data_IF_816787990590
#
_entry.id   IF_816787990590
#
_cell.length_a   1.000
_cell.length_b   1.000
_cell.length_c   1.000
_cell.angle_alpha   90.00
_cell.angle_beta   90.00
_cell.angle_gamma   90.00
#
_symmetry.space_group_name_H-M   'P 1'
#
loop_
_entity.id
_entity.type
_entity.pdbx_description
1 polymer ?
#
# COMPACT_ATOMS: atom_id res chain seq x y z
N UNK A 1 22.54 -11.34 -4.25
CA UNK A 1 22.85 -12.11 -5.56
C UNK A 1 25.04 -13.14 -5.44
N UNK A 2 24.84 -14.28 -6.22
CA UNK A 2 26.58 -14.68 -5.66
C UNK A 2 26.58 -15.60 -5.43
N UNK A 3 27.82 -16.44 -5.46
CA UNK A 3 27.83 -17.70 -5.28
C UNK A 3 27.35 -18.85 -4.42
N UNK A 4 27.45 -19.57 -3.94
CA UNK A 4 27.15 -20.32 -2.90
C UNK A 4 28.46 -20.09 -1.97
N UNK A 5 28.04 -20.42 -0.28
CA UNK A 5 29.27 -19.87 0.79
C UNK A 5 29.96 -18.44 0.31
N UNK A 6 30.04 -17.29 -0.14
CA UNK A 6 30.47 -16.52 0.12
C UNK A 6 29.74 -15.45 1.15
N UNK A 7 28.74 -15.73 1.77
CA UNK A 7 28.26 -15.33 3.28
C UNK A 7 26.88 -14.46 2.74
N UNK A 8 26.33 -14.60 1.68
CA UNK A 8 24.87 -13.49 1.30
C UNK A 8 23.91 -13.97 2.40
N UNK A 9 23.79 -14.66 2.81
CA UNK A 9 22.51 -14.96 4.25
C UNK A 9 22.92 -14.61 5.35
N UNK A 10 24.79 -14.15 5.64
CA UNK A 10 24.87 -13.29 6.90
C UNK A 10 24.99 -12.22 6.89
N UNK A 11 25.30 -11.53 5.33
CA UNK A 11 25.21 -10.16 5.30
C UNK A 11 23.38 -10.04 4.86
N UNK A 12 22.77 -10.60 4.40
CA UNK A 12 21.39 -10.49 4.14
C UNK A 12 20.47 -10.14 5.50
N UNK A 13 21.02 -10.95 6.92
CA UNK A 13 20.86 -11.32 8.31
C UNK A 13 21.74 -9.73 9.29
N UNK A 14 22.43 -9.58 8.47
CA UNK A 14 23.21 -8.39 9.06
C UNK A 14 22.51 -7.13 8.82
N UNK A 15 22.34 -6.81 7.79
CA UNK A 15 21.48 -5.57 6.65
C UNK A 15 19.99 -5.84 7.22
N UNK A 16 19.37 -6.71 7.80
CA UNK A 16 18.08 -6.86 8.34
C UNK A 16 18.05 -6.36 9.74
N UNK A 17 19.06 -6.86 10.72
CA UNK A 17 19.55 -6.40 12.22
C UNK A 17 18.46 -7.32 12.67
N UNK A 18 18.22 -8.54 12.18
CA UNK A 18 17.63 -9.75 12.43
C UNK A 18 17.79 -10.87 12.14
N UNK A 19 17.69 -11.62 13.20
CA UNK A 19 17.86 -13.66 12.84
C UNK A 19 16.79 -13.73 12.05
N UNK A 20 16.60 -13.50 10.48
CA UNK A 20 15.67 -14.60 9.66
C UNK A 20 16.01 -15.96 10.36
N UNK A 21 15.49 -16.77 10.51
CA UNK A 21 15.21 -18.14 10.36
C UNK A 21 15.24 -18.69 9.21
N UNK A 22 16.06 -18.77 8.49
CA UNK A 22 15.81 -19.73 7.24
C UNK A 22 15.57 -20.93 7.67
N UNK A 23 14.01 -20.89 6.54
CA UNK A 23 12.77 -22.06 6.98
C UNK A 23 13.72 -23.61 6.54
N UNK A 24 13.81 -24.30 7.41
CA UNK A 24 14.70 -25.61 7.26
C UNK A 24 14.04 -26.26 5.79
N UNK A 25 15.33 -26.53 5.01
CA UNK A 25 15.12 -27.78 4.20
C UNK A 25 13.92 -28.91 4.68
N UNK A 26 12.71 -28.82 3.84
CA UNK A 26 12.36 -29.89 3.13
C UNK A 26 12.41 -30.11 1.96
N UNK A 27 12.88 -31.66 1.92
CA UNK A 27 13.25 -32.01 0.58
C UNK A 27 11.44 -32.13 -0.09
N UNK A 28 11.74 -31.50 -1.61
CA UNK A 28 11.07 -30.91 -2.56
C UNK A 28 9.88 -29.90 -2.18
N UNK A 29 10.26 -29.14 -1.46
CA UNK A 29 9.52 -27.45 -1.41
C UNK A 29 10.95 -26.61 -1.98
N UNK A 30 10.45 -26.02 -3.60
CA UNK A 30 10.92 -24.72 -3.95
C UNK A 30 11.88 -23.84 -2.76
N UNK A 31 13.32 -24.05 -3.36
CA UNK A 31 13.65 -22.81 -2.46
C UNK A 31 13.29 -21.60 -3.04
N UNK A 32 12.69 -20.80 -1.87
CA UNK A 32 12.16 -19.72 -2.04
C UNK A 32 12.99 -18.42 -1.87
N UNK A 33 13.01 -16.96 -2.76
CA UNK A 33 13.38 -15.99 -2.62
C UNK A 33 12.96 -15.38 -0.97
N UNK A 34 14.06 -15.53 0.07
CA UNK A 34 13.69 -14.98 1.42
C UNK A 34 13.90 -13.51 1.31
N UNK A 35 12.85 -12.78 2.05
CA UNK A 35 12.43 -11.25 1.84
C UNK A 35 13.02 -10.78 3.37
N UNK A 36 13.05 -9.57 3.64
CA UNK A 36 13.28 -8.95 5.10
C UNK A 36 12.83 -7.59 4.91
N UNK A 37 12.91 -7.08 5.72
CA UNK A 37 12.64 -5.26 6.05
C UNK A 37 14.07 -4.83 6.93
N UNK A 38 14.52 -3.82 6.09
CA UNK A 38 15.82 -3.11 6.63
C UNK A 38 15.09 -2.04 7.68
N UNK A 39 15.75 -1.41 8.77
CA UNK A 39 15.47 -0.32 9.66
C UNK A 39 15.57 -0.04 8.98
N UNK A 40 16.30 1.03 7.76
CA UNK A 40 16.05 1.98 7.09
C UNK A 40 15.19 1.58 5.91
N UNK A 41 14.32 1.01 5.77
CA UNK A 41 13.18 1.10 5.14
C UNK A 41 13.30 0.39 3.58
N UNK A 42 14.54 -0.27 3.60
CA UNK A 42 14.60 -1.01 2.56
C UNK A 42 14.30 -2.10 2.55
N UNK A 43 13.92 -3.03 1.61
CA UNK A 43 13.27 -4.82 0.94
C UNK A 43 14.44 -4.96 0.82
N UNK A 44 14.87 -6.08 1.65
CA UNK A 44 16.11 -7.12 1.51
C UNK A 44 15.26 -8.29 1.09
N UNK A 45 16.40 -8.52 -0.61
CA UNK A 45 15.91 -10.26 -1.01
C UNK A 45 16.72 -10.68 -0.84
N UNK A 46 17.04 -11.78 -0.28
CA UNK A 46 18.29 -13.29 -0.89
C UNK A 46 17.37 -14.20 -1.74
N UNK A 47 18.25 -14.35 -2.22
CA UNK A 47 17.83 -15.14 -3.88
C UNK A 47 18.14 -16.83 -3.64
N UNK A 48 18.82 -17.09 -2.54
CA UNK A 48 19.43 -18.67 -1.90
C UNK A 48 20.69 -18.87 -3.07
N UNK A 49 21.57 -20.00 -2.78
CA UNK A 49 22.63 -20.21 -3.56
C UNK A 49 21.88 -20.31 -5.21
N UNK A 50 21.72 -19.48 -5.94
CA UNK A 50 21.63 -19.64 -7.52
C UNK A 50 22.89 -20.04 -7.99
N UNK A 51 22.63 -21.26 -9.02
CA UNK A 51 24.06 -21.57 -9.80
C UNK A 51 24.45 -23.53 -9.12
N UNK A 52 23.86 -23.91 -8.35
CA UNK A 52 24.29 -25.15 -8.39
C UNK A 52 22.86 -25.52 -7.57
N UNK A 53 22.08 -26.17 -7.87
CA UNK A 53 21.41 -27.19 -7.76
C UNK A 53 22.07 -28.99 -8.00
N UNK A 54 22.04 -29.83 -7.39
CA UNK A 54 22.59 -30.90 -7.69
C UNK A 54 22.55 -31.93 -8.79
N UNK A 55 23.61 -32.05 -8.94
CA UNK A 55 22.84 -32.70 -10.69
C UNK A 55 21.80 -33.92 -10.60
N UNK A 56 21.51 -34.27 -9.47
CA UNK A 56 20.05 -35.16 -9.34
C UNK A 56 19.15 -34.18 -9.07
N UNK A 57 19.22 -32.97 -9.42
CA UNK A 57 17.57 -32.29 -9.29
C UNK A 57 16.54 -32.27 -10.44
N UNK A 58 15.66 -32.70 -10.25
CA UNK A 58 14.85 -32.49 -11.57
C UNK A 58 14.73 -31.18 -12.61
N UNK A 59 14.80 -31.12 -13.75
CA UNK A 59 14.92 -30.10 -14.56
C UNK A 59 14.04 -29.34 -14.47
N UNK A 60 12.87 -29.45 -14.04
CA UNK A 60 11.56 -28.44 -13.74
C UNK A 60 11.96 -27.32 -12.37
N UNK A 61 12.74 -28.47 -11.33
CA UNK A 61 12.99 -27.42 -10.24
C UNK A 61 14.23 -26.56 -10.54
N UNK A 62 15.19 -27.05 -11.47
CA UNK A 62 15.87 -26.10 -11.78
C UNK A 62 16.00 -24.86 -12.51
N UNK A 63 14.82 -25.32 -13.27
CA UNK A 63 13.82 -23.83 -14.19
C UNK A 63 13.28 -23.03 -13.49
N UNK A 64 12.36 -23.55 -12.09
CA UNK A 64 11.77 -22.62 -11.49
C UNK A 64 12.87 -21.92 -10.51
N UNK A 65 13.85 -22.33 -10.22
CA UNK A 65 14.84 -21.45 -8.97
C UNK A 65 15.53 -20.60 -10.03
N UNK A 66 15.98 -20.80 -11.62
CA UNK A 66 16.29 -19.71 -12.28
C UNK A 66 15.46 -18.49 -12.69
N UNK A 67 14.55 -19.00 -12.65
CA UNK A 67 12.85 -18.22 -13.31
C UNK A 67 12.97 -17.18 -12.04
N UNK A 68 13.06 -17.44 -10.94
CA UNK A 68 12.53 -16.94 -9.46
C UNK A 68 13.65 -15.80 -9.54
N UNK A 69 15.18 -16.36 -9.71
CA UNK A 69 16.36 -15.70 -9.70
C UNK A 69 16.41 -14.33 -10.85
N UNK A 70 16.26 -14.53 -11.76
CA UNK A 70 16.22 -13.64 -13.08
C UNK A 70 15.39 -12.82 -12.67
N UNK A 71 13.94 -13.24 -12.29
CA UNK A 71 12.73 -12.53 -11.78
C UNK A 71 13.58 -11.60 -10.40
N UNK A 72 14.03 -11.81 -9.60
CA UNK A 72 14.47 -11.02 -8.25
C UNK A 72 15.38 -10.20 -8.87
N UNK A 73 16.34 -10.74 -9.77
CA UNK A 73 17.61 -9.49 -10.10
C UNK A 73 16.68 -8.39 -11.25
N UNK A 74 15.59 -8.68 -12.10
CA UNK A 74 15.40 -7.56 -12.63
C UNK A 74 14.19 -6.65 -11.59
N UNK A 75 13.79 -7.19 -10.36
CA UNK A 75 12.76 -6.32 -9.82
C UNK A 75 13.47 -5.52 -8.71
N UNK A 76 14.82 -5.95 -8.84
CA UNK A 76 15.39 -5.06 -7.85
C UNK A 76 15.96 -4.03 -8.11
N UNK A 77 15.72 -2.81 -7.53
CA UNK A 77 16.23 -1.28 -7.70
C UNK A 77 17.65 -0.92 -7.90
N UNK A 78 18.66 -2.12 -6.69
CA UNK A 78 19.42 -2.31 -6.37
C UNK A 78 19.95 -3.57 -5.98
N UNK A 79 21.16 -3.80 -6.76
CA UNK A 79 21.50 -5.48 -7.11
C UNK A 79 23.37 -4.96 -6.27
N UNK A 80 23.45 -6.10 -5.24
CA UNK A 80 24.37 -6.69 -4.96
C UNK A 80 25.29 -8.30 -5.38
N UNK A 81 26.17 -7.93 -5.57
CA UNK A 81 26.62 -9.26 -6.37
C UNK A 81 27.88 -9.29 -5.23
N UNK A 82 27.97 -10.51 -4.01
CA UNK A 82 28.65 -10.32 -3.33
C UNK A 82 29.53 -11.64 -4.01
N UNK A 83 30.75 -11.55 -3.53
CA UNK A 83 31.79 -12.54 -3.89
C UNK A 83 32.68 -12.42 -2.37
N UNK A 84 33.99 -13.43 -2.25
CA UNK A 84 34.41 -14.28 -1.49
C UNK A 84 36.11 -13.59 -1.53
N UNK A 85 36.62 -12.55 -0.55
CA UNK A 85 38.09 -12.20 -0.47
C UNK A 85 38.33 -13.20 -0.73
N UNK A 86 38.65 -14.49 0.36
CA UNK A 86 39.49 -15.75 0.52
C UNK A 86 39.93 -16.72 -0.60
N UNK A 87 39.07 -16.75 -1.43
CA UNK A 87 38.91 -17.57 -2.55
C UNK A 87 39.64 -16.72 -4.29
N UNK A 88 39.02 -15.26 -3.92
CA UNK A 88 39.43 -14.72 -5.09
C UNK A 88 37.74 -14.52 -5.89
N UNK A 89 37.99 -14.02 -7.04
CA UNK A 89 36.86 -14.50 -8.15
C UNK A 89 37.09 -15.68 -9.11
N UNK A 90 36.12 -16.55 -9.56
CA UNK A 90 35.82 -17.75 -9.72
C UNK A 90 35.15 -17.74 -11.21
N UNK A 91 35.28 -18.73 -12.08
CA UNK A 91 34.58 -18.93 -13.29
C UNK A 91 33.17 -18.86 -13.11
N UNK A 92 32.74 -19.14 -11.59
CA UNK A 92 31.01 -19.13 -11.56
C UNK A 92 30.44 -17.55 -11.50
N UNK A 93 31.69 -16.46 -10.78
CA UNK A 93 31.59 -15.30 -10.57
C UNK A 93 31.92 -14.56 -11.87
N UNK A 94 33.02 -14.97 -12.62
CA UNK A 94 32.10 -14.58 -13.98
C UNK A 94 31.28 -14.56 -14.75
N UNK A 95 31.18 -15.88 -14.95
CA UNK A 95 29.78 -16.20 -15.31
C UNK A 95 28.31 -15.26 -14.97
N UNK A 96 27.82 -15.29 -13.51
CA UNK A 96 27.04 -14.26 -12.59
C UNK A 96 27.29 -12.66 -13.30
N UNK A 97 28.65 -12.52 -13.76
CA UNK A 97 28.68 -10.98 -13.85
C UNK A 97 28.43 -10.51 -15.45
N UNK A 98 28.34 -11.79 -16.41
CA UNK A 98 28.44 -11.91 -17.87
C UNK A 98 27.04 -12.04 -17.94
N UNK A 99 26.29 -12.45 -16.88
CA UNK A 99 24.87 -12.65 -17.57
C UNK A 99 23.76 -11.19 -16.64
N UNK A 100 24.20 -10.53 -15.70
CA UNK A 100 24.31 -9.13 -14.80
C UNK A 100 24.18 -8.38 -16.55
N UNK A 101 25.52 -8.17 -17.14
CA UNK A 101 25.95 -7.31 -17.86
C UNK A 101 24.69 -7.70 -19.21
N UNK A 102 24.64 -8.74 -19.23
CA UNK A 102 23.08 -9.32 -20.60
C UNK A 102 21.68 -8.84 -20.26
N UNK A 103 21.67 -8.55 -18.76
CA UNK A 103 20.42 -7.98 -18.38
C UNK A 103 20.62 -6.57 -18.21
N UNK A 104 21.59 -5.88 -18.78
CA UNK A 104 21.53 -4.13 -18.48
C UNK A 104 22.17 -3.86 -16.76
N UNK A 105 22.61 -4.92 -15.90
CA UNK A 105 22.16 -3.91 -14.63
C UNK A 105 23.72 -4.10 -14.09
N UNK A 106 23.83 -3.27 -13.73
CA UNK A 106 24.96 -2.72 -12.62
C UNK A 106 25.21 -2.58 -11.28
N UNK A 107 25.59 -3.94 -10.84
CA UNK A 107 24.91 -4.12 -9.47
C UNK A 107 26.89 -3.87 -8.42
N UNK A 108 26.37 -2.94 -7.54
CA UNK A 108 27.16 -3.15 -6.60
C UNK A 108 28.20 -4.13 -6.00
N UNK A 109 29.47 -4.27 -6.19
CA UNK A 109 30.37 -5.37 -6.33
C UNK A 109 30.69 -5.56 -4.64
N UNK A 110 30.08 -6.59 -3.62
CA UNK A 110 30.58 -6.80 -2.27
C UNK A 110 31.14 -8.10 -2.04
N UNK A 111 32.59 -7.33 -2.20
CA UNK A 111 34.02 -7.97 -1.81
C UNK A 111 33.48 -8.42 0.04
N UNK A 112 33.27 -9.58 0.20
CA UNK A 112 32.78 -10.33 1.23
C UNK A 112 34.16 -11.19 2.35
N UNK A 113 33.67 -11.56 3.53
CA UNK A 113 34.94 -12.07 4.38
C UNK A 113 36.34 -11.22 4.59
N UNK A 114 36.08 -10.09 4.07
CA UNK A 114 37.47 -9.14 4.62
C UNK A 114 37.68 -8.74 6.01
N UNK A 115 37.71 -10.05 7.22
CA UNK A 115 37.69 -10.45 8.62
C UNK A 115 38.81 -9.56 8.87
N UNK A 116 40.04 -8.98 8.30
CA UNK A 116 41.20 -8.52 8.91
C UNK A 116 41.07 -7.05 7.71
N UNK A 117 41.58 -5.91 8.36
CA UNK A 117 41.94 -4.75 7.66
C UNK A 117 43.22 -5.10 7.36
N UNK A 118 44.02 -5.52 8.04
CA UNK A 118 45.93 -5.71 7.75
C UNK A 118 45.94 -7.06 6.99
N UNK A 119 45.34 -7.88 6.31
CA UNK A 119 45.40 -8.61 5.59
C UNK A 119 45.47 -8.69 3.97
N UNK A 120 45.77 -7.04 3.87
CA UNK A 120 46.43 -6.76 2.35
C UNK A 120 45.51 -7.32 1.38
N UNK A 121 43.74 -7.97 1.51
CA UNK A 121 42.76 -7.82 0.35
C UNK A 121 43.07 -6.79 -0.66
N UNK A 122 43.29 -7.39 -2.26
CA UNK A 122 43.47 -6.72 -3.13
C UNK A 122 42.39 -6.49 -3.84
N UNK A 123 41.39 -4.78 -3.93
CA UNK A 123 40.26 -5.10 -5.55
C UNK A 123 40.93 -4.97 -6.53
N UNK A 124 42.23 -5.28 -6.82
CA UNK A 124 42.37 -5.27 -7.95
C UNK A 124 42.10 -6.71 -9.07
N UNK A 125 42.26 -7.70 -8.18
CA UNK A 125 41.46 -8.95 -8.64
C UNK A 125 40.45 -9.08 -8.80
N UNK A 126 39.24 -8.15 -8.37
CA UNK A 126 37.57 -8.26 -8.83
C UNK A 126 38.14 -7.38 -9.82
N UNK A 127 38.43 -6.22 -9.80
CA UNK A 127 38.60 -5.49 -11.00
C UNK A 127 37.87 -6.36 -12.48
N UNK A 128 38.71 -7.73 -12.68
CA UNK A 128 38.17 -8.36 -13.97
C UNK A 128 36.80 -8.45 -14.04
N UNK A 129 36.01 -8.32 -12.86
CA UNK A 129 34.44 -8.41 -13.52
C UNK A 129 33.84 -7.32 -13.57
N UNK A 130 34.43 -6.26 -13.58
CA UNK A 130 34.11 -4.96 -14.23
C UNK A 130 32.21 -4.47 -13.87
N UNK A 131 32.86 -4.36 -12.53
CA UNK A 131 31.86 -3.85 -11.81
C UNK A 131 32.69 -2.06 -10.96
N UNK A 132 32.28 -0.97 -11.44
CA UNK A 132 33.20 -0.05 -10.86
C UNK A 132 32.60 0.66 -9.21
N UNK A 133 31.66 0.19 -8.86
CA UNK A 133 31.39 0.17 -7.65
C UNK A 133 31.60 -0.98 -6.89
N UNK A 134 32.96 -0.83 -6.14
CA UNK A 134 33.11 -2.37 -4.99
C UNK A 134 33.36 -1.68 -3.45
N UNK A 135 32.55 -2.62 -2.52
CA UNK A 135 32.73 -2.09 -1.37
C UNK A 135 33.56 -4.03 -0.33
N UNK A 136 34.41 -3.25 -0.08
CA UNK A 136 34.69 -4.47 1.13
C UNK A 136 34.10 -4.22 2.60
N UNK A 137 33.27 -5.82 2.85
CA UNK A 137 32.84 -5.89 4.24
C UNK A 137 33.30 -7.69 5.12
N UNK A 138 32.91 -7.31 6.52
CA UNK A 138 33.01 -8.46 6.77
C UNK A 138 31.32 -8.75 7.58
N UNK A 139 30.59 -9.35 7.09
CA UNK A 139 29.25 -9.66 6.94
C UNK A 139 29.54 -10.15 8.32
N UNK A 140 30.36 -10.78 8.93
CA UNK A 140 30.82 -11.72 10.49
C UNK A 140 31.10 -10.75 11.52
N UNK A 141 31.92 -9.79 11.27
CA UNK A 141 32.33 -8.94 12.37
C UNK A 141 31.71 -7.70 11.86
N UNK A 142 31.01 -7.35 11.13
CA UNK A 142 30.23 -5.71 10.79
C UNK A 142 31.22 -5.00 10.38
N UNK A 143 32.39 -4.99 10.18
CA UNK A 143 33.25 -3.91 9.03
C UNK A 143 32.84 -3.86 7.44
N UNK A 144 33.05 -2.50 7.25
CA UNK A 144 32.98 -1.78 5.83
C UNK A 144 31.15 -1.96 5.65
N UNK A 145 29.83 -2.47 6.68
CA UNK A 145 28.50 -2.84 6.44
C UNK A 145 28.17 -0.84 6.20
N UNK A 146 28.70 -0.23 7.48
CA UNK A 146 28.20 1.25 7.31
C UNK A 146 28.29 1.73 5.63
N UNK A 147 29.81 1.53 5.38
CA UNK A 147 30.08 2.57 3.68
C UNK A 147 29.33 1.83 2.85
N UNK A 148 28.72 0.43 2.74
CA UNK A 148 27.60 -0.08 2.34
C UNK A 148 26.58 0.50 2.42
N UNK A 149 25.93 0.86 3.63
CA UNK A 149 24.49 1.60 3.78
C UNK A 149 24.79 2.88 3.17
N UNK A 150 25.49 3.46 3.25
CA UNK A 150 26.35 4.80 2.81
C UNK A 150 26.23 4.90 1.49
N UNK A 151 26.18 4.00 0.88
CA UNK A 151 25.86 3.66 -0.64
C UNK A 151 24.60 3.15 -1.13
N UNK A 152 23.77 2.55 -0.69
CA UNK A 152 22.13 2.80 -0.28
C UNK A 152 21.76 3.86 -0.32
N UNK A 153 21.68 5.12 0.45
CA UNK A 153 21.55 6.34 0.57
C UNK A 153 21.85 6.95 -0.68
N UNK A 154 22.47 7.02 -1.06
CA UNK A 154 23.23 7.26 -2.66
C UNK A 154 22.24 6.80 -3.51
N UNK A 155 22.55 5.63 -3.65
CA UNK A 155 21.65 4.80 -5.14
C UNK A 155 20.24 4.44 -5.04
N UNK A 156 19.63 4.60 -4.07
CA UNK A 156 17.95 4.69 -3.83
C UNK A 156 17.55 5.91 -3.58
N UNK A 157 16.80 6.05 -4.61
CA UNK A 157 15.71 7.20 -3.76
C UNK A 157 15.52 7.27 -2.04
N UNK A 158 15.25 7.89 -1.46
CA UNK A 158 15.24 8.30 0.14
C UNK A 158 14.31 7.74 -0.09
N UNK A 159 14.14 6.57 1.18
CA UNK A 159 12.84 6.08 1.32
C UNK A 159 11.81 6.95 1.91
N UNK A 160 10.90 6.90 1.42
CA UNK A 160 9.42 7.74 1.44
C UNK A 160 8.86 7.77 3.36
N UNK A 161 10.17 7.93 3.87
CA UNK A 161 10.10 8.48 5.04
C UNK A 161 9.51 9.55 5.46
N UNK A 162 8.86 9.94 6.69
CA UNK A 162 7.84 10.92 6.20
C UNK A 162 8.68 11.94 6.47
N UNK A 163 9.52 12.89 5.85
CA UNK A 163 9.93 14.07 5.57
C UNK A 163 9.69 14.71 7.11
N UNK A 164 10.82 15.00 7.96
CA UNK A 164 11.01 15.42 8.95
C UNK A 164 10.75 17.17 8.99
N UNK A 165 9.72 17.36 8.76
CA UNK A 165 8.80 19.28 8.89
C UNK A 165 7.68 18.87 9.28
N UNK A 166 7.88 19.42 10.76
CA UNK A 166 6.59 19.96 11.39
C UNK A 166 5.68 20.27 10.96
N UNK A 167 5.13 20.12 9.53
CA UNK A 167 3.55 20.44 8.84
C UNK A 167 2.69 19.04 9.99
N UNK A 168 1.91 19.81 11.07
CA UNK A 168 1.21 19.01 11.62
C UNK A 168 0.23 18.01 10.96
N UNK A 169 0.87 16.66 10.54
CA UNK A 169 0.14 15.90 9.59
C UNK A 169 -1.71 16.25 10.16
N UNK A 170 -2.13 16.77 9.07
CA UNK A 170 -3.88 16.77 9.45
C UNK A 170 -4.40 15.42 8.35
N UNK A 171 -5.24 14.73 9.13
CA UNK A 171 -6.03 14.51 8.03
C UNK A 171 -7.01 14.76 7.22
N UNK A 172 -6.72 15.01 5.94
CA UNK A 172 -7.43 15.76 4.87
C UNK A 172 -8.97 14.95 4.54
N UNK A 173 -10.27 15.64 4.93
CA UNK A 173 -11.23 14.67 4.92
C UNK A 173 -12.06 16.18 3.67
N UNK A 174 -12.82 15.04 3.04
CA UNK A 174 -14.21 15.59 1.98
C UNK A 174 -15.58 15.20 2.26
N UNK A 175 -16.40 15.83 1.85
CA UNK A 175 -17.81 15.62 1.63
C UNK A 175 -18.42 15.10 0.48
N UNK A 176 -18.44 14.26 0.21
CA UNK A 176 -18.63 13.77 -1.24
C UNK A 176 -20.61 13.16 -1.16
N UNK A 177 -21.39 13.48 -2.19
CA UNK A 177 -22.98 12.83 -2.14
C UNK A 177 -23.34 13.71 -3.21
N UNK A 178 -24.64 13.40 -3.34
CA UNK A 178 -25.78 14.15 -4.49
C UNK A 178 -25.99 15.63 -3.74
N UNK A 179 -26.59 16.30 -4.51
CA UNK A 179 -27.25 17.83 -4.09
C UNK A 179 -28.59 16.81 -2.97
N UNK A 180 -28.18 18.31 -2.21
CA UNK A 180 -29.19 17.98 -1.10
C UNK A 180 -29.63 17.05 0.14
N UNK A 181 -28.59 16.05 0.05
CA UNK A 181 -27.94 15.08 1.16
C UNK A 181 -27.98 15.66 2.17
N UNK A 182 -27.53 17.04 2.26
CA UNK A 182 -27.13 17.84 3.16
C UNK A 182 -25.46 18.14 3.72
N UNK A 183 -24.64 17.72 2.61
CA UNK A 183 -22.95 18.50 3.12
C UNK A 183 -22.67 19.22 3.49
N UNK A 184 -23.56 20.12 3.29
CA UNK A 184 -23.04 21.36 4.10
C UNK A 184 -23.81 21.68 5.16
N UNK A 185 -25.08 21.39 5.34
CA UNK A 185 -25.78 21.33 6.88
C UNK A 185 -24.78 20.52 7.39
N UNK A 186 -23.52 19.34 7.52
CA UNK A 186 -22.82 18.79 8.06
C UNK A 186 -21.56 19.33 8.26
N UNK A 187 -21.00 19.60 7.19
CA UNK A 187 -19.99 21.18 7.57
C UNK A 187 -20.62 22.07 8.66
N UNK A 188 -21.57 22.83 8.36
CA UNK A 188 -21.89 23.79 9.01
C UNK A 188 -22.44 23.28 10.35
N UNK A 189 -23.07 22.34 11.08
CA UNK A 189 -22.68 21.54 11.84
C UNK A 189 -21.83 21.42 12.69
N UNK A 190 -20.66 20.99 11.95
CA UNK A 190 -19.07 20.40 12.48
C UNK A 190 -18.86 21.78 12.61
N UNK A 191 -18.72 22.84 12.13
CA UNK A 191 -17.94 24.34 12.45
C UNK A 191 -18.83 24.92 13.69
N UNK A 192 -19.68 24.51 14.13
CA UNK A 192 -20.41 24.93 15.49
C UNK A 192 -20.18 23.89 16.76
N UNK A 193 -19.21 23.13 16.63
CA UNK A 193 -18.90 22.33 17.40
C UNK A 193 -18.62 22.63 18.40
N UNK A 194 -18.79 22.97 19.77
CA UNK A 194 -18.09 23.90 20.98
C UNK A 194 -16.79 23.07 21.42
N UNK A 195 -16.30 22.16 21.10
CA UNK A 195 -14.88 21.34 20.99
C UNK A 195 -13.95 21.74 19.86
N UNK A 196 -14.59 22.31 18.95
CA UNK A 196 -13.73 22.28 17.17
C UNK A 196 -12.90 23.94 17.29
N UNK A 197 -12.09 24.03 16.89
CA UNK A 197 -11.22 25.16 16.88
C UNK A 197 -10.91 24.97 15.38
N UNK A 198 -11.73 25.99 14.64
CA UNK A 198 -11.70 26.39 13.05
C UNK A 198 -10.25 27.66 12.75
N UNK A 199 -9.79 27.10 12.02
CA UNK A 199 -8.46 28.22 11.21
C UNK A 199 -9.09 28.52 9.81
N UNK A 200 -8.64 29.45 9.23
CA UNK A 200 -8.94 29.57 7.83
C UNK A 200 -7.33 29.41 7.60
N UNK A 201 -7.17 28.78 6.07
CA UNK A 201 -5.90 28.14 5.58
C UNK A 201 -5.34 29.16 4.75
N UNK A 202 -4.06 29.78 5.20
CA UNK A 202 -3.48 30.99 3.90
C UNK A 202 -3.23 30.18 2.75
N UNK A 203 -3.88 31.47 1.65
CA UNK A 203 -3.14 31.24 0.53
C UNK A 203 -3.90 30.34 -0.64
N UNK A 204 -5.30 29.84 -0.18
CA UNK A 204 -6.15 29.04 -0.96
C UNK A 204 -6.62 29.92 -1.85
N UNK A 205 -6.43 29.67 -3.14
CA UNK A 205 -7.16 30.27 -4.33
C UNK A 205 -8.76 30.51 -3.97
N UNK A 206 -8.86 31.42 -4.75
CA UNK A 206 -11.08 31.80 -4.85
C UNK A 206 -11.93 30.78 -4.46
N UNK A 207 -10.93 30.14 -5.45
CA UNK A 207 -12.15 28.48 -5.72
C UNK A 207 -12.59 27.15 -5.01
N UNK A 208 -11.25 26.64 -4.31
CA UNK A 208 -11.16 26.06 -3.01
C UNK A 208 -10.82 26.58 -1.18
N UNK A 209 -12.34 26.02 -0.60
CA UNK A 209 -11.77 26.89 0.27
C UNK A 209 -11.99 25.68 1.55
N UNK A 210 -10.36 26.08 2.15
CA UNK A 210 -9.65 24.72 2.99
C UNK A 210 -10.25 25.31 4.55
N UNK A 211 -10.49 24.33 5.34
CA UNK A 211 -10.59 24.80 6.77
C UNK A 211 -9.71 23.80 7.72
N UNK A 212 -9.30 24.28 8.49
CA UNK A 212 -8.15 23.62 9.77
C UNK A 212 -9.09 23.35 10.56
N UNK A 213 -9.14 22.54 11.29
CA UNK A 213 -9.96 21.64 12.14
C UNK A 213 -9.22 21.02 13.20
N UNK A 214 -9.11 21.74 14.64
CA UNK A 214 -8.85 20.77 15.76
C UNK A 214 -9.52 20.61 16.87
N UNK A 215 -9.42 19.06 16.90
CA UNK A 215 -10.63 18.60 17.43
C UNK A 215 -10.37 18.55 18.95
N UNK A 216 -11.25 18.51 19.77
CA UNK A 216 -10.90 18.55 21.60
C UNK A 216 -11.62 17.03 21.85
N UNK A 217 -10.96 15.62 21.90
CA UNK A 217 -11.63 14.43 21.83
C UNK A 217 -11.64 14.48 23.58
N UNK A 218 -12.75 13.81 23.87
CA UNK A 218 -12.76 13.54 25.29
C UNK A 218 -11.41 12.53 25.67
N UNK A 219 -11.04 12.10 26.91
CA UNK A 219 -9.69 11.74 26.76
C UNK A 219 -8.78 11.19 26.29
N UNK A 220 -8.53 12.72 25.21
CA UNK A 220 -7.28 12.88 24.41
C UNK A 220 -6.13 13.73 25.05
N UNK A 221 -5.03 13.61 25.54
CA UNK A 221 -4.43 14.96 25.86
C UNK A 221 -4.19 15.93 24.44
N UNK A 222 -3.82 15.39 23.40
CA UNK A 222 -3.75 15.90 21.71
C UNK A 222 -4.90 16.24 21.10
N UNK A 223 -5.35 17.54 20.79
CA UNK A 223 -6.19 17.74 19.65
C UNK A 223 -6.33 16.92 18.36
N UNK A 224 -7.20 15.96 17.52
CA UNK A 224 -7.38 15.72 16.69
C UNK A 224 -7.13 16.43 15.44
N UNK A 225 -6.79 16.74 14.48
CA UNK A 225 -6.08 17.28 13.47
C UNK A 225 -7.02 17.17 12.08
N UNK A 226 -7.40 18.05 11.58
CA UNK A 226 -8.09 17.85 10.29
C UNK A 226 -8.27 19.22 9.20
N UNK A 227 -8.25 18.74 8.23
CA UNK A 227 -8.33 19.88 6.97
C UNK A 227 -9.29 19.61 6.19
N UNK A 228 -10.52 20.22 6.15
CA UNK A 228 -11.55 20.43 5.37
C UNK A 228 -11.98 20.85 4.22
N UNK A 229 -12.04 20.01 2.90
CA UNK A 229 -12.18 20.48 1.29
C UNK A 229 -13.29 20.54 1.31
N UNK A 230 -13.32 21.75 0.13
CA UNK A 230 -14.48 21.84 -0.81
C UNK A 230 -15.75 22.34 0.25
N UNK A 231 -15.48 23.38 0.86
CA UNK A 231 -16.32 23.83 1.77
C UNK A 231 -17.15 25.35 0.62
N UNK A 232 -16.81 25.50 -0.38
CA UNK A 232 -17.32 26.30 -1.79
C UNK A 232 -18.73 26.03 -1.45
N UNK A 233 -19.29 25.02 -1.01
CA UNK A 233 -21.07 25.10 -0.69
C UNK A 233 -21.50 26.01 0.77
N UNK A 234 -20.73 26.18 1.67
CA UNK A 234 -20.94 26.86 2.79
C UNK A 234 -20.75 28.66 2.60
N UNK A 235 -20.55 28.82 1.68
CA UNK A 235 -20.53 30.67 1.59
C UNK A 235 -21.87 31.42 0.59
N UNK A 236 -21.81 30.71 0.16
CA UNK A 236 -22.69 30.89 -0.94
C UNK A 236 -24.33 30.74 -0.20
N UNK A 237 -24.65 31.56 0.00
CA UNK A 237 -26.22 31.65 0.59
C UNK A 237 -27.16 32.45 -0.76
N UNK A 238 -26.63 32.81 -1.92
CA UNK A 238 -27.30 33.44 -2.63
C UNK A 238 -27.06 33.02 -4.05
N UNK A 239 -28.11 33.12 -4.48
CA UNK A 239 -28.66 32.49 -6.18
C UNK A 239 -28.18 31.37 -6.65
N UNK A 240 -29.07 30.53 -7.42
CA UNK A 240 -29.32 29.10 -7.89
C UNK A 240 -29.39 29.35 -9.43
N UNK A 241 -28.37 28.88 -10.04
CA UNK A 241 -28.45 28.91 -11.51
C UNK A 241 -27.94 27.49 -12.12
N UNK A 242 -28.42 27.14 -13.03
CA UNK A 242 -28.95 26.25 -13.72
C UNK A 242 -27.68 25.26 -14.39
N UNK A 243 -26.31 26.24 -14.51
CA UNK A 243 -25.32 25.71 -14.78
C UNK A 243 -24.59 24.67 -13.56
N UNK A 244 -24.93 24.09 -12.70
CA UNK A 244 -24.49 23.82 -11.31
C UNK A 244 -24.05 22.46 -11.78
N UNK A 245 -24.72 21.90 -12.14
CA UNK A 245 -24.53 19.63 -11.95
C UNK A 245 -23.37 19.71 -12.71
N UNK A 246 -22.54 20.45 -13.38
CA UNK A 246 -21.59 20.28 -14.43
C UNK A 246 -20.02 20.72 -13.23
N UNK A 247 -20.28 21.97 -12.90
CA UNK A 247 -19.02 22.39 -11.76
C UNK A 247 -19.13 21.62 -10.80
N UNK A 248 -20.66 21.22 -10.04
CA UNK A 248 -20.24 20.35 -9.09
C UNK A 248 -19.61 19.12 -9.34
N UNK A 249 -20.02 18.18 -10.15
CA UNK A 249 -19.29 16.98 -10.65
C UNK A 249 -17.91 17.25 -10.91
N UNK A 250 -17.23 18.16 -11.60
CA UNK A 250 -15.58 18.70 -11.53
C UNK A 250 -15.11 18.82 -10.24
N UNK A 251 -15.58 19.50 -9.66
CA UNK A 251 -15.04 19.90 -8.12
C UNK A 251 -15.39 18.87 -6.90
N UNK A 252 -16.27 17.91 -6.86
CA UNK A 252 -15.97 16.96 -6.35
C UNK A 252 -14.72 16.00 -6.71
N UNK A 253 -14.88 15.84 -8.23
CA UNK A 253 -13.79 14.79 -8.74
C UNK A 253 -12.29 15.82 -7.45
N UNK A 254 -11.93 16.64 -7.80
CA UNK A 254 -11.03 17.24 -7.83
C UNK A 254 -10.78 17.84 -5.82
N UNK A 255 -11.98 17.78 -5.29
CA UNK A 255 -11.41 17.37 -4.04
C UNK A 255 -11.38 15.59 -3.54
N UNK A 256 -11.89 15.07 -4.37
CA UNK A 256 -11.32 13.61 -3.94
C UNK A 256 -10.20 13.44 -4.33
N UNK A 257 -9.26 13.79 -5.33
CA UNK A 257 -8.12 13.34 -5.46
C UNK A 257 -7.30 14.14 -4.29
N UNK A 258 -7.46 15.05 -3.55
CA UNK A 258 -6.65 15.81 -2.89
C UNK A 258 -6.78 15.60 -1.03
N UNK A 259 -7.63 14.53 -1.10
CA UNK A 259 -7.86 14.11 0.25
C UNK A 259 -7.51 13.21 0.73
N UNK A 260 -7.43 12.33 2.11
CA UNK A 260 -6.96 10.85 2.39
C UNK A 260 -8.39 10.07 2.97
N UNK A 261 -9.10 10.75 3.04
CA UNK A 261 -10.38 10.30 3.79
C UNK A 261 -11.74 10.84 2.93
N UNK A 262 -12.67 10.22 2.44
CA UNK A 262 -13.86 10.50 1.62
C UNK A 262 -15.11 10.13 2.41
N UNK A 263 -15.72 11.06 2.77
CA UNK A 263 -17.14 10.64 3.32
C UNK A 263 -18.17 10.75 2.43
N UNK A 264 -18.77 9.68 1.90
CA UNK A 264 -19.84 9.57 1.09
C UNK A 264 -21.56 9.85 1.91
N UNK A 265 -22.05 11.19 1.48
CA UNK A 265 -23.03 11.44 2.47
C UNK A 265 -24.65 10.86 1.50
N UNK A 266 -25.15 9.89 2.57
CA UNK A 266 -26.47 9.53 1.81
C UNK A 266 -27.72 10.41 2.16
N UNK A 267 -28.80 10.07 1.95
CA UNK A 267 -30.18 10.55 2.16
C UNK A 267 -30.50 9.32 3.10
N UNK A 268 -31.19 9.18 4.44
CA UNK A 268 -31.38 7.97 5.27
C UNK A 268 -32.57 7.97 4.43
N UNK A 269 -33.89 9.12 3.83
CA UNK A 269 -35.29 9.06 3.24
C UNK A 269 -34.91 7.94 1.87
N UNK A 270 -34.08 8.46 1.07
CA UNK A 270 -33.61 8.07 0.08
C UNK A 270 -32.72 6.86 -0.53
N UNK A 271 -32.05 6.70 0.45
CA UNK A 271 -30.92 5.00 0.93
C UNK A 271 -30.38 5.19 -0.46
N UNK A 272 -29.39 4.56 -0.96
CA UNK A 272 -28.39 3.96 -2.21
C UNK A 272 -29.05 4.61 -3.19
N UNK A 273 -28.40 5.41 -4.14
CA UNK A 273 -29.06 5.85 -5.31
C UNK A 273 -27.73 5.37 -6.14
N UNK A 274 -27.70 4.93 -7.84
CA UNK A 274 -26.40 4.99 -8.72
C UNK A 274 -25.77 6.13 -8.94
N UNK A 275 -26.01 7.10 -8.39
CA UNK A 275 -24.97 8.40 -8.63
C UNK A 275 -23.87 8.21 -7.35
N UNK A 276 -24.41 8.12 -6.17
CA UNK A 276 -24.05 7.83 -5.29
C UNK A 276 -22.65 6.58 -5.25
N UNK A 277 -23.32 5.19 -6.08
CA UNK A 277 -22.38 4.05 -6.01
C UNK A 277 -20.80 4.46 -7.01
N UNK A 278 -21.57 5.65 -8.63
CA UNK A 278 -19.97 5.99 -9.63
C UNK A 278 -19.53 6.79 -8.31
N UNK A 279 -19.93 7.96 -7.47
CA UNK A 279 -18.96 8.76 -6.71
C UNK A 279 -18.36 7.75 -5.75
N UNK A 280 -18.66 6.42 -4.75
CA UNK A 280 -17.93 5.68 -4.45
C UNK A 280 -16.77 5.04 -4.83
N UNK A 281 -17.24 4.95 -6.34
CA UNK A 281 -16.53 3.94 -7.02
C UNK A 281 -15.37 5.12 -7.63
N UNK A 282 -15.34 6.07 -7.78
CA UNK A 282 -14.24 6.92 -8.12
C UNK A 282 -13.56 7.41 -7.05
N UNK A 283 -14.32 7.44 -5.97
CA UNK A 283 -13.02 7.84 -4.39
C UNK A 283 -12.13 6.06 -4.29
N UNK A 284 -13.04 5.47 -4.65
CA UNK A 284 -11.98 3.95 -4.51
C UNK A 284 -10.93 4.21 -5.69
N UNK A 285 -11.40 4.50 -7.11
CA UNK A 285 -10.50 4.05 -8.25
C UNK A 285 -9.20 5.45 -7.90
N UNK A 286 -9.37 6.46 -7.03
CA UNK A 286 -8.50 7.25 -6.88
C UNK A 286 -7.52 6.64 -5.38
N UNK A 287 -7.74 5.76 -4.77
CA UNK A 287 -7.34 4.70 -3.51
C UNK A 287 -7.45 5.97 -2.51
N UNK A 288 -9.12 6.54 -1.90
CA UNK A 288 -9.04 7.11 -1.04
C UNK A 288 -9.42 6.56 0.20
N UNK A 289 -9.63 6.44 1.19
CA UNK A 289 -9.95 5.80 2.60
C UNK A 289 -11.62 6.27 2.40
N UNK A 290 -12.71 5.36 2.32
CA UNK A 290 -14.12 5.81 2.38
C UNK A 290 -15.01 5.41 3.48
N UNK A 291 -15.57 6.45 3.83
CA UNK A 291 -16.29 6.05 4.65
C UNK A 291 -17.91 6.68 4.27
N UNK A 292 -19.13 5.81 4.71
CA UNK A 292 -20.36 5.92 4.85
C UNK A 292 -21.25 6.77 5.88
N UNK A 293 -21.39 8.15 5.35
CA UNK A 293 -22.28 8.92 6.47
C UNK A 293 -24.09 8.82 6.03
N UNK A 294 -24.59 8.27 6.75
CA UNK A 294 -26.24 8.39 6.74
C UNK A 294 -26.67 9.29 7.30
N UNK A 295 -27.01 10.24 6.99
CA UNK A 295 -27.53 11.65 7.46
C UNK A 295 -29.13 11.66 7.08
N UNK A 296 -29.52 12.44 8.24
CA UNK A 296 -31.13 13.07 8.09
C UNK A 296 -31.34 11.61 8.74
N UNK A 297 -30.92 10.70 9.66
CA UNK A 297 -31.25 9.37 10.40
C UNK A 297 -32.60 10.21 11.38
N UNK A 298 -32.42 11.32 12.16
CA UNK A 298 -33.48 11.70 12.61
C UNK A 298 -34.70 11.67 12.25
N UNK A 299 -34.71 12.08 10.58
CA UNK A 299 -35.99 11.68 10.31
C UNK A 299 -36.56 10.07 9.28
N UNK A 300 -35.71 9.23 9.49
CA UNK A 300 -36.06 8.15 9.07
C UNK A 300 -36.66 7.19 10.35
N UNK A 301 -35.81 7.89 11.60
CA UNK A 301 -36.80 7.23 13.24
C UNK A 301 -37.70 8.27 13.15
N UNK A 302 -38.20 9.15 13.03
CA UNK A 302 -39.52 9.58 13.42
C UNK A 302 -40.57 8.81 11.88
N UNK A 303 -40.21 8.76 10.88
CA UNK A 303 -41.02 7.87 9.89
C UNK A 303 -41.16 6.23 10.27
N UNK A 304 -39.91 5.69 10.72
CA UNK A 304 -40.44 4.41 11.75
C UNK A 304 -41.49 4.38 12.81
N UNK A 305 -41.07 5.66 14.04
CA UNK A 305 -41.92 5.53 14.74
C UNK A 305 -43.30 5.55 14.24
N UNK A 306 -43.51 6.55 13.40
CA UNK A 306 -45.19 6.77 13.51
C UNK A 306 -45.71 5.62 12.29
N UNK A 307 -44.57 4.74 11.82
CA UNK A 307 -45.33 3.92 11.00
C UNK A 307 -44.59 2.81 10.60
N UNK A 308 -44.46 1.62 12.11
CA UNK A 308 -43.61 0.34 12.15
C UNK A 308 -43.56 -0.32 10.85
N UNK A 309 -42.05 -0.58 10.48
CA UNK A 309 -42.40 -1.62 9.04
C UNK A 309 -42.39 -2.82 9.72
N UNK A 310 -43.38 -3.55 9.35
CA UNK A 310 -43.62 -5.11 9.69
C UNK A 310 -42.43 -6.06 9.55
N UNK A 311 -41.87 -6.29 11.13
CA UNK A 311 -40.95 -7.39 10.99
C UNK A 311 -39.81 -6.76 11.59
N UNK A 312 -40.13 -5.18 12.08
CA UNK A 312 -38.82 -4.71 12.92
C UNK A 312 -39.38 -4.62 13.65
N UNK A 313 -38.68 -5.15 15.22
CA UNK A 313 -39.87 -4.75 16.74
C UNK A 313 -39.00 -3.17 17.27
N UNK A 314 -37.95 -3.13 17.25
CA UNK A 314 -37.37 -1.69 17.47
C UNK A 314 -36.53 -1.15 16.62
N UNK A 315 -35.93 0.04 16.99
CA UNK A 315 -35.09 0.85 16.59
C UNK A 315 -34.00 0.36 16.19
N UNK A 316 -33.30 -0.64 17.47
CA UNK A 316 -32.09 -1.34 16.70
C UNK A 316 -32.21 -2.06 15.54
N UNK A 317 -33.20 -2.66 15.27
CA UNK A 317 -33.49 -3.74 14.47
C UNK A 317 -33.54 -3.53 13.13
N UNK A 318 -34.55 -1.88 13.47
CA UNK A 318 -34.41 -1.33 12.19
C UNK A 318 -32.97 -0.89 11.75
N UNK A 319 -32.17 -0.18 12.44
CA UNK A 319 -31.15 0.40 12.06
C UNK A 319 -30.18 -1.08 11.39
N UNK A 320 -30.23 -1.70 12.05
CA UNK A 320 -29.46 -3.09 11.63
C UNK A 320 -29.85 -3.58 10.39
N UNK A 321 -30.98 -3.99 9.80
CA UNK A 321 -31.64 -3.66 8.58
C UNK A 321 -31.20 -2.90 7.25
N UNK A 322 -31.21 -1.29 7.94
CA UNK A 322 -30.91 -0.67 7.37
C UNK A 322 -29.06 -0.43 6.67
N UNK A 323 -28.68 -1.00 7.65
CA UNK A 323 -27.33 -1.27 7.71
C UNK A 323 -26.86 -2.29 6.11
N UNK A 324 -27.71 -3.18 6.46
CA UNK A 324 -27.74 -4.55 5.48
C UNK A 324 -27.84 -4.20 4.61
N UNK A 325 -28.77 -3.62 4.53
CA UNK A 325 -29.56 -2.97 3.04
C UNK A 325 -28.23 -2.05 2.09
N UNK A 326 -27.82 -1.04 2.74
CA UNK A 326 -27.34 -0.07 2.16
C UNK A 326 -25.40 -1.14 2.03
N UNK A 327 -25.21 -2.02 2.94
CA UNK A 327 -24.14 -2.84 2.74
C UNK A 327 -23.75 -4.17 1.37
N UNK A 328 -25.42 -4.04 1.10
CA UNK A 328 -26.27 -5.04 -0.38
C UNK A 328 -26.26 -4.12 -1.24
N UNK A 329 -26.08 -2.58 -1.27
CA UNK A 329 -26.44 -1.95 -2.20
C UNK A 329 -25.16 -1.87 -3.05
N UNK A 330 -23.91 -1.18 -1.74
CA UNK A 330 -22.42 -0.92 -1.90
C UNK A 330 -21.87 -2.10 -1.28
N UNK A 331 -21.94 -3.40 -2.30
CA UNK A 331 -21.33 -4.49 -2.11
C UNK A 331 -19.80 -4.42 -2.92
N UNK A 332 -19.37 -3.71 -3.18
CA UNK A 332 -17.96 -3.67 -3.50
C UNK A 332 -17.58 -2.75 -2.48
N UNK A 333 -18.50 -2.15 -1.27
CA UNK A 333 -17.79 -1.21 -0.01
C UNK A 333 -18.10 -2.27 1.25
N UNK A 334 -17.41 -3.58 0.90
CA UNK A 334 -17.61 -4.53 2.28
C UNK A 334 -18.00 -4.23 3.56
N UNK A 335 -16.29 -3.93 3.73
CA UNK A 335 -15.75 -3.27 4.87
C UNK A 335 -15.66 -1.27 5.23
N UNK A 336 -16.34 -0.94 4.23
CA UNK A 336 -16.62 0.40 4.61
C UNK A 336 -17.24 0.76 5.83
N UNK A 337 -16.55 1.56 6.56
CA UNK A 337 -17.11 2.38 8.05
C UNK A 337 -18.65 2.68 8.06
N UNK A 338 -19.41 2.66 8.76
CA UNK A 338 -20.93 3.14 8.10
C UNK A 338 -21.27 3.98 9.34
N UNK A 339 -21.84 5.40 9.49
CA UNK A 339 -22.04 6.11 10.69
C UNK A 339 -23.75 6.89 10.31
N UNK A 340 -24.30 6.77 11.45
CA UNK A 340 -25.68 7.23 11.13
C UNK A 340 -25.77 8.55 11.88
N UNK A 341 -25.91 9.60 11.14
CA UNK A 341 -26.06 11.16 12.14
C UNK A 341 -26.85 12.33 11.39
N UNK A 342 -26.97 13.04 12.18
CA UNK A 342 -27.81 13.83 12.03
C UNK A 342 -27.15 15.22 12.25
N UNK A 343 -26.95 16.42 10.65
CA UNK A 343 -26.30 17.47 10.67
C UNK A 343 -27.67 18.54 11.55
N UNK A 344 -28.99 17.80 11.59
CA UNK A 344 -30.15 18.98 12.39
C UNK A 344 -30.05 18.41 13.44
N UNK A 345 -30.05 17.55 14.31
CA UNK A 345 -29.84 17.36 15.73
C UNK A 345 -28.89 17.56 16.54
N UNK A 346 -27.45 16.87 15.65
CA UNK A 346 -26.39 16.63 16.31
C UNK A 346 -26.33 15.45 16.29
N UNK A 347 -27.00 14.44 16.61
CA UNK A 347 -26.86 13.19 16.61
C UNK A 347 -25.40 12.47 16.28
N UNK A 348 -24.96 11.68 17.12
CA UNK A 348 -23.55 10.65 16.48
C UNK A 348 -22.40 11.76 15.28
N UNK A 349 -22.46 13.40 15.35
CA UNK A 349 -21.53 14.04 14.77
C UNK A 349 -20.07 13.89 15.15
N UNK A 350 -19.83 13.36 16.70
CA UNK A 350 -18.31 12.84 16.29
C UNK A 350 -18.14 11.90 16.57
N UNK A 351 -18.62 10.58 16.06
CA UNK A 351 -18.59 9.06 16.01
C UNK A 351 -17.59 9.54 14.08
N UNK A 352 -18.23 10.09 13.55
CA UNK A 352 -17.39 10.55 11.93
C UNK A 352 -16.19 10.67 12.10
N UNK A 353 -15.91 11.67 13.09
CA UNK A 353 -14.59 12.57 13.24
C UNK A 353 -13.72 11.11 13.73
N UNK A 354 -13.77 10.52 14.45
CA UNK A 354 -13.05 9.46 15.16
C UNK A 354 -13.10 8.00 14.22
N UNK A 355 -14.11 7.77 13.12
CA UNK A 355 -13.93 7.52 12.17
C UNK A 355 -12.91 7.81 11.21
N UNK A 356 -12.21 9.08 11.37
CA UNK A 356 -11.73 9.86 10.09
C UNK A 356 -10.59 9.44 10.79
N UNK A 357 -10.13 9.09 11.85
CA UNK A 357 -8.77 9.61 12.13
C UNK A 357 -8.35 7.88 12.30
N UNK A 358 -9.14 6.85 12.74
CA UNK A 358 -8.87 5.39 12.72
C UNK A 358 -8.89 4.96 10.91
N UNK A 359 -9.53 5.72 10.02
CA UNK A 359 -9.09 5.25 8.35
C UNK A 359 -8.08 5.98 8.53
N UNK A 360 -7.43 7.20 8.95
CA UNK A 360 -5.89 8.01 8.91
C UNK A 360 -4.73 6.84 9.50
N UNK A 361 -5.42 6.41 10.17
CA UNK A 361 -4.38 5.67 11.07
C UNK A 361 -3.99 4.55 10.58
N UNK A 362 -4.95 3.49 9.83
CA UNK A 362 -5.07 2.41 8.90
C UNK A 362 -4.23 2.48 7.51
N UNK A 363 -4.23 3.94 7.16
CA UNK A 363 -3.07 4.30 6.27
C UNK A 363 -1.86 3.96 6.40
N UNK A 364 -1.55 4.84 7.52
CA UNK A 364 -0.17 4.53 7.95
C UNK A 364 0.16 3.03 7.78
N UNK A 365 -0.24 2.39 8.29
CA UNK A 365 0.24 1.22 8.41
C UNK A 365 1.26 0.28 7.55
N UNK A 366 2.43 -0.13 8.63
CA UNK A 366 3.23 -0.31 7.81
C UNK A 366 2.73 -2.53 7.70
N UNK A 367 2.69 -2.88 6.42
CA UNK A 367 2.60 -4.47 6.80
C UNK A 367 4.25 -5.40 6.35
N UNK A 368 4.36 -5.70 7.44
CA UNK A 368 5.86 -6.82 6.94
C UNK A 368 5.65 -7.65 5.97
N UNK A 369 6.93 -7.47 5.36
CA UNK A 369 6.95 -8.05 3.68
C UNK A 369 6.17 -9.78 4.12
N UNK A 370 7.20 -9.95 4.88
CA UNK A 370 6.93 -11.81 5.18
C UNK A 370 5.38 -12.52 5.59
N UNK A 371 4.82 -11.41 6.80
CA UNK A 371 3.59 -11.90 6.88
C UNK A 371 2.59 -10.97 6.00
N UNK A 372 2.84 -10.95 4.64
CA UNK A 372 1.90 -10.06 3.41
C UNK A 372 2.04 -11.41 2.50
N UNK A 373 3.45 -12.27 2.36
CA UNK A 373 3.51 -12.90 1.39
C UNK A 373 3.19 -14.34 2.23
N UNK A 374 3.57 -14.71 3.31
CA UNK A 374 2.46 -15.94 4.08
C UNK A 374 0.92 -15.37 3.73
N UNK A 375 0.19 -14.52 4.10
CA UNK A 375 -0.96 -14.75 3.92
C UNK A 375 -1.30 -14.73 2.55
N UNK A 376 -0.74 -14.61 1.43
CA UNK A 376 -0.64 -14.61 0.22
C UNK A 376 -0.66 -16.29 -0.60
N UNK A 377 0.43 -16.78 0.21
CA UNK A 377 0.70 -18.09 0.22
C UNK A 377 -0.79 -18.88 0.46
N UNK A 378 -0.89 -18.55 2.27
CA UNK A 378 -1.61 -19.23 2.46
C UNK A 378 -3.36 -19.08 1.79
N UNK A 379 -3.60 -18.04 0.89
CA UNK A 379 -4.67 -17.75 0.30
C UNK A 379 -4.37 -18.43 -1.39
N UNK A 380 -3.43 -18.39 -1.95
CA UNK A 380 -2.77 -19.59 -3.11
C UNK A 380 -3.31 -21.21 -2.77
N UNK A 381 -3.07 -21.57 -1.67
CA UNK A 381 -3.13 -22.98 -1.28
C UNK A 381 -4.71 -23.17 -0.75
N UNK A 382 -5.61 -21.92 -0.24
CA UNK A 382 -7.05 -22.54 -0.04
C UNK A 382 -7.50 -22.50 -1.57
N UNK A 383 -7.49 -21.39 -2.32
CA UNK A 383 -8.42 -20.85 -3.37
C UNK A 383 -7.44 -20.60 -4.80
N UNK A 384 -6.76 -21.66 -5.47
CA UNK A 384 -5.74 -21.30 -6.66
C UNK A 384 -6.72 -20.01 -7.44
N UNK A 385 -5.49 -19.52 -8.09
CA UNK A 385 -6.31 -18.99 -9.30
C UNK A 385 -6.63 -19.34 -10.89
N UNK A 386 -7.68 -19.06 -11.19
CA UNK A 386 -7.95 -20.01 -12.05
C UNK A 386 -7.14 -20.02 -13.46
N UNK A 387 -6.57 -21.35 -14.50
CA UNK A 387 -5.84 -21.54 -15.59
C UNK A 387 -6.05 -20.70 -16.38
N UNK A 388 -5.21 -19.76 -17.11
CA UNK A 388 -5.98 -18.64 -18.10
C UNK A 388 -4.68 -19.21 -19.70
N UNK A 389 -5.29 -19.88 -20.56
CA UNK A 389 -4.25 -20.00 -21.23
C UNK A 389 -3.37 -21.32 -21.39
N UNK A 390 -3.69 -22.12 -20.15
CA UNK A 390 -2.98 -23.39 -19.98
C UNK A 390 -2.08 -23.01 -19.32
N UNK A 391 -2.00 -21.79 -18.51
CA UNK A 391 -0.49 -21.57 -17.73
C UNK A 391 -1.71 -21.21 -16.19
N UNK A 392 -1.58 -21.31 -14.72
CA UNK A 392 -1.83 -20.91 -13.77
C UNK A 392 -0.79 -19.40 -13.34
N UNK A 393 -1.74 -18.38 -13.44
CA UNK A 393 -1.61 -16.84 -12.33
C UNK A 393 -0.32 -17.64 -11.18
N UNK A 394 0.57 -16.90 -11.32
CA UNK A 394 1.70 -17.06 -9.75
C UNK A 394 2.11 -15.70 -9.55
N UNK A 395 1.95 -15.54 -7.92
CA UNK A 395 2.42 -14.06 -7.41
C UNK A 395 4.11 -15.05 -6.94
N UNK A 396 5.34 -14.78 -7.08
CA UNK A 396 6.36 -14.95 -6.34
C UNK A 396 6.41 -14.27 -5.06
N UNK A 397 6.09 -13.37 -4.60
CA UNK A 397 6.33 -12.24 -3.69
C UNK A 397 5.23 -11.03 -3.75
N UNK A 398 5.19 -10.29 -2.84
CA UNK A 398 4.34 -9.25 -2.80
C UNK A 398 5.00 -8.19 -1.65
N UNK A 399 5.23 -7.04 -2.24
CA UNK A 399 5.73 -6.07 -1.11
C UNK A 399 4.81 -4.58 -0.91
N UNK A 400 4.28 -4.00 -0.07
CA UNK A 400 3.74 -2.62 0.40
C UNK A 400 4.62 -1.59 -0.57
N UNK A 401 4.77 -0.96 -1.50
CA UNK A 401 5.54 0.47 -2.14
C UNK A 401 4.75 1.77 -1.97
N UNK A 402 3.57 2.18 -1.12
CA UNK A 402 2.95 3.14 -0.86
C UNK A 402 2.15 2.50 0.09
N UNK A 403 2.03 3.50 1.73
CA UNK A 403 0.80 4.07 1.78
C UNK A 403 -0.62 4.65 1.59
N UNK A 404 -0.30 5.82 0.47
CA UNK A 404 -1.45 6.88 0.24
C UNK A 404 -1.21 7.32 -1.30
N UNK A 405 -1.70 6.36 -1.78
CA UNK A 405 -2.68 5.13 -1.88
C UNK A 405 -2.09 3.82 -1.28
N UNK A 406 -2.71 2.79 -0.25
CA UNK A 406 -2.03 1.64 0.02
C UNK A 406 -2.12 0.93 -1.39
N UNK A 407 -0.52 1.04 -1.43
CA UNK A 407 -0.24 0.43 -2.70
C UNK A 407 1.03 -1.47 -2.54
N UNK A 408 0.28 -2.22 -3.63
CA UNK A 408 1.12 -3.37 -2.96
C UNK A 408 1.41 -3.93 -4.29
N UNK A 409 2.30 -3.85 -4.44
CA UNK A 409 3.56 -4.67 -5.47
C UNK A 409 3.54 -5.89 -5.77
N UNK A 410 2.66 -7.02 -6.82
CA UNK A 410 2.24 -7.97 -6.95
C UNK A 410 4.20 -8.51 -8.25
N UNK A 411 4.72 -9.41 -7.45
CA UNK A 411 5.54 -9.81 -8.77
C UNK A 411 4.77 -11.35 -9.00
N UNK A 412 4.84 -11.44 -10.37
CA UNK A 412 4.25 -12.68 -10.82
C UNK A 412 4.82 -13.06 -12.26
N UNK A 413 4.18 -14.13 -12.84
CA UNK A 413 4.83 -14.93 -13.80
C UNK A 413 4.26 -14.02 -15.10
N UNK A 414 2.62 -13.50 -15.19
CA UNK A 414 1.84 -12.52 -16.28
C UNK A 414 1.56 -11.63 -15.62
N UNK A 415 1.84 -10.09 -16.25
CA UNK A 415 1.55 -9.06 -15.58
C UNK A 415 0.02 -8.64 -16.26
N UNK A 416 -0.76 -9.44 -16.60
CA UNK A 416 -2.13 -8.48 -17.22
C UNK A 416 -3.08 -10.07 -17.39
N UNK A 417 -2.65 -10.91 -16.32
CA UNK A 417 -3.83 -12.16 -16.08
C UNK A 417 -4.27 -11.89 -14.52
N UNK A 418 -4.28 -11.37 -13.60
CA UNK A 418 -4.90 -11.45 -12.26
C UNK A 418 -6.09 -10.58 -12.99
N UNK A 419 -7.50 -11.60 -12.67
CA UNK A 419 -8.63 -11.71 -13.05
C UNK A 419 -9.46 -10.61 -11.39
N UNK A 420 -9.96 -9.76 -12.41
CA UNK A 420 -10.80 -8.75 -11.22
C UNK A 420 -11.50 -9.79 -10.21
N UNK A 421 -12.21 -10.89 -10.25
CA UNK A 421 -12.33 -11.43 -8.89
C UNK A 421 -11.32 -12.16 -8.07
N UNK A 422 -10.23 -12.34 -8.11
CA UNK A 422 -8.89 -13.09 -7.86
C UNK A 422 -8.38 -11.56 -6.69
N UNK A 423 -7.96 -11.12 -7.81
CA UNK A 423 -7.82 -9.87 -7.10
C UNK A 423 -8.94 -9.10 -5.94
N UNK A 424 -9.99 -9.28 -6.05
CA UNK A 424 -11.30 -8.70 -4.95
C UNK A 424 -10.54 -9.78 -4.01
N UNK A 425 -10.80 -11.06 -4.17
CA UNK A 425 -10.33 -12.08 -3.10
C UNK A 425 -9.37 -11.57 -2.27
N UNK A 426 -8.20 -11.23 -2.85
CA UNK A 426 -6.74 -11.02 -2.07
C UNK A 426 -6.76 -9.98 -1.66
N UNK A 427 -7.83 -8.64 -1.97
CA UNK A 427 -7.83 -7.51 -1.22
C UNK A 427 -8.35 -7.76 0.20
N UNK A 428 -9.58 -8.56 0.32
CA UNK A 428 -10.99 -8.62 1.03
C UNK A 428 -9.94 -9.78 2.05
N UNK A 429 -8.71 -10.33 1.76
CA UNK A 429 -8.08 -11.14 2.68
C UNK A 429 -7.02 -10.57 3.23
N UNK A 430 -6.22 -9.40 2.74
CA UNK A 430 -5.53 -8.72 3.08
C UNK A 430 -5.89 -7.54 4.02
N UNK A 431 -7.23 -7.09 3.72
CA UNK A 431 -8.24 -6.65 4.65
C UNK A 431 -8.14 -6.55 6.08
N UNK A 432 -9.07 -7.89 5.55
CA UNK A 432 -9.38 -8.44 7.03
C UNK A 432 -8.19 -9.11 7.85
N UNK A 433 -7.24 -9.30 7.47
CA UNK A 433 -5.75 -9.72 8.10
C UNK A 433 -5.28 -8.76 9.11
N UNK A 434 -5.21 -7.34 8.13
CA UNK A 434 -4.35 -6.27 8.25
C UNK A 434 -4.89 -5.47 8.75
N UNK A 435 -6.23 -5.57 9.40
CA UNK A 435 -7.51 -4.64 9.74
C UNK A 435 -7.40 -2.97 8.72
N UNK A 436 -7.43 -3.49 7.46
CA UNK A 436 -7.17 -2.27 6.83
C UNK A 436 -8.26 -1.94 6.29
N UNK A 437 -9.96 -2.12 6.95
CA UNK A 437 -11.48 -1.73 6.83
C UNK A 437 -11.54 -0.43 6.16
N UNK A 438 -12.06 -0.66 5.09
CA UNK A 438 -12.55 1.60 4.48
C UNK A 438 -11.27 1.71 4.02
N UNK A 439 -9.87 1.16 3.82
CA UNK A 439 -8.71 1.51 3.42
C UNK A 439 -8.60 0.68 1.57
N UNK A 440 -8.78 1.15 0.72
CA UNK A 440 -8.88 0.72 -1.01
C UNK A 440 -7.21 0.18 -1.30
N UNK A 441 -6.88 -0.97 -1.61
CA UNK A 441 -5.88 -1.44 -1.96
C UNK A 441 -5.69 -1.60 -2.95
N UNK A 442 -4.19 -0.55 -3.42
CA UNK A 442 -3.82 -0.66 -5.31
C UNK A 442 -2.66 -1.97 -5.33
N UNK A 443 -3.07 -2.77 -6.19
CA UNK A 443 -2.22 -3.75 -6.70
C UNK A 443 -1.27 -3.03 -8.22
N UNK A 444 -0.06 -3.32 -7.95
CA UNK A 444 0.75 -3.00 -9.33
C UNK A 444 1.30 -4.65 -9.29
N UNK A 445 0.98 -4.78 -10.68
CA UNK A 445 2.04 -5.94 -10.93
C UNK A 445 3.32 -5.47 -11.73
N UNK A 446 4.20 -6.67 -11.21
CA UNK A 446 5.37 -7.07 -12.15
C UNK A 446 5.78 -7.96 -12.80
N UNK A 447 6.32 -8.29 -14.11
CA UNK A 447 5.66 -9.34 -14.69
C UNK A 447 7.15 -9.72 -15.85
N UNK A 448 7.22 -10.53 -16.74
CA UNK A 448 8.43 -10.67 -17.48
C UNK A 448 8.26 -10.30 -19.06
N UNK A 449 6.67 -9.68 -18.88
CA UNK A 449 6.46 -8.95 -20.13
C UNK A 449 6.71 -7.43 -20.65
N UNK A 450 7.03 -6.45 -19.40
CA UNK A 450 6.81 -5.00 -19.85
C UNK A 450 8.34 -4.64 -20.29
N UNK A 451 9.57 -5.58 -21.06
CA UNK A 451 10.27 -5.29 -21.80
C UNK A 451 10.30 -5.24 -22.91
N UNK A 452 9.59 -6.25 -23.48
CA UNK A 452 9.17 -6.44 -25.20
C UNK A 452 8.62 -5.49 -26.25
N UNK A 453 7.54 -4.66 -25.31
CA UNK A 453 7.34 -3.55 -26.54
C UNK A 453 7.96 -2.39 -26.07
N UNK A 454 8.41 -2.18 -25.41
CA UNK A 454 9.73 -0.71 -25.50
C UNK A 454 10.98 -0.80 -26.23
N UNK A 455 11.58 -2.07 -26.19
CA UNK A 455 12.39 -2.23 -27.65
C UNK A 455 12.23 -2.07 -28.86
N UNK A 456 10.87 -2.89 -29.08
CA UNK A 456 9.95 -2.14 -30.82
C UNK A 456 9.73 -0.72 -30.74
N UNK A 457 10.07 -0.17 -29.46
CA UNK A 457 9.03 1.64 -30.26
C UNK A 457 10.79 2.40 -30.20
N UNK A 458 11.68 1.65 -29.89
CA UNK A 458 13.19 2.16 -30.09
C UNK A 458 14.39 1.95 -30.87
N UNK A 459 13.29 1.17 -32.20
CA UNK A 459 14.22 0.75 -32.85
C UNK A 459 13.54 1.23 -34.50
#
# INVERSE_FOLDING_TARGET
MGRPNVGKSRLFNRLAEKRISIVHDRPGVTRDVVVADSPQGYVLMDTGGIGMTPEMTPVDIQNATEEQADFAIRAADLLLFVVDARTGPLPLDQTLAQKFRKMGKHPILVVNKMDDPEDGYSFEEFKRLGFSRQVGVSAEHGHGVHGLMDLFQELLPAPILPSGEQDILRTRIAFIGRPNVGKSSLCNRLLNMERLIVSDVPGTTRETVELDLDYQSEGSEDPWKFRLFDTAGLKRKKRVDSSLDYFSSVRTKHAIEEVDVVFLVLDAREGVTKQDKILADHALQEGKALAILVNKWDLALDGFRKDPLPGYEDEHAFRKAYLQSVRKEMFFLPDSPICFVSAKSGYAMQDFLQVARDLDARMEKAISTSALNKLISDMFEHRPPAKVGGKRFKIFYAVQVDKRPFRIKLFCNQEHKLDEPYRRYLEKGIQKKFGLSGCPLKFSLAGKEARYQDEKKSA
#
